data_IF_996122740998
#
_entry.id   IF_996122740998
#
_cell.length_a   1.000
_cell.length_b   1.000
_cell.length_c   1.000
_cell.angle_alpha   90.00
_cell.angle_beta   90.00
_cell.angle_gamma   90.00
#
_symmetry.space_group_name_H-M   'P 1'
#
loop_
_entity.id
_entity.type
_entity.pdbx_description
1 polymer ?
#
# COMPACT_ATOMS: atom_id res chain seq x y z
N UNK A 1 -5.81 -5.45 4.57
CA UNK A 1 -4.37 -6.23 4.85
C UNK A 1 -3.29 -4.94 4.37
N UNK A 2 -2.14 -4.67 5.68
CA UNK A 2 -1.27 -3.65 5.21
C UNK A 2 -1.25 -3.39 3.95
N UNK A 3 -1.59 -1.73 3.78
CA UNK A 3 -1.18 -1.32 2.44
C UNK A 3 -0.05 -0.42 2.23
N UNK A 4 0.00 0.45 1.60
CA UNK A 4 1.01 1.19 1.04
C UNK A 4 1.73 1.76 2.51
N UNK A 5 0.53 2.45 3.10
CA UNK A 5 1.93 2.73 4.48
C UNK A 5 1.86 2.16 5.86
N UNK A 6 0.86 0.88 5.82
CA UNK A 6 1.62 0.59 7.11
C UNK A 6 2.96 -0.55 6.68
N UNK A 7 2.74 -0.86 5.13
CA UNK A 7 4.37 -1.59 4.90
C UNK A 7 5.57 -0.73 5.16
N UNK A 8 5.28 0.63 4.71
CA UNK A 8 6.48 1.90 4.70
C UNK A 8 6.55 2.09 6.00
N UNK A 9 5.63 2.32 6.81
CA UNK A 9 6.00 2.36 8.03
C UNK A 9 6.46 1.18 9.20
N UNK A 10 6.28 -0.27 8.84
CA UNK A 10 6.48 -1.18 9.51
C UNK A 10 8.52 -1.51 8.67
N UNK A 11 8.68 -1.31 7.48
CA UNK A 11 9.70 -1.08 7.19
C UNK A 11 10.79 0.01 7.46
N UNK A 12 10.26 1.09 7.60
CA UNK A 12 11.06 2.66 8.34
C UNK A 12 11.41 2.21 9.57
N UNK A 13 10.82 1.52 10.30
CA UNK A 13 10.41 1.43 11.99
C UNK A 13 11.67 0.29 11.69
N UNK A 14 11.57 -0.62 10.93
CA UNK A 14 12.61 -2.14 11.12
C UNK A 14 13.80 -1.40 11.01
N UNK A 15 14.21 -0.73 9.44
CA UNK A 15 15.06 -0.31 8.64
C UNK A 15 15.99 0.77 9.96
N UNK A 16 15.51 1.93 10.35
CA UNK A 16 16.05 2.42 11.70
C UNK A 16 16.37 2.58 12.82
N UNK A 17 15.77 0.85 13.03
CA UNK A 17 16.32 0.82 14.05
C UNK A 17 17.05 -0.76 13.95
N UNK A 18 17.05 -1.19 13.11
CA UNK A 18 18.41 -2.14 12.23
C UNK A 18 19.53 -1.66 12.42
N UNK A 19 19.38 -0.03 11.86
CA UNK A 19 20.87 0.76 11.60
C UNK A 19 21.13 1.43 12.83
N UNK A 20 20.48 1.96 13.57
CA UNK A 20 20.95 2.61 14.92
C UNK A 20 21.49 1.59 15.79
N UNK A 21 21.18 0.21 15.77
CA UNK A 21 21.31 -1.03 16.84
C UNK A 21 23.22 -1.39 16.16
N UNK A 22 23.04 -1.17 14.78
CA UNK A 22 24.36 -1.83 13.89
C UNK A 22 25.42 -0.51 14.14
N UNK A 23 24.81 0.90 13.95
CA UNK A 23 25.67 1.94 14.47
C UNK A 23 26.14 1.47 16.06
N UNK A 24 25.74 1.55 17.22
CA UNK A 24 25.92 1.20 18.10
C UNK A 24 26.96 -0.47 18.48
N UNK A 25 27.33 -1.07 17.12
CA UNK A 25 27.72 -2.08 17.10
C UNK A 25 27.70 -3.33 17.11
N UNK A 26 26.30 -3.57 17.57
CA UNK A 26 25.57 -4.96 18.06
C UNK A 26 25.61 -5.81 16.91
N UNK A 27 25.86 -6.93 17.07
CA UNK A 27 25.95 -8.37 16.75
C UNK A 27 24.55 -9.02 15.71
N UNK A 28 24.74 -9.08 14.49
CA UNK A 28 23.24 -9.61 14.25
C UNK A 28 23.38 -11.10 13.41
N UNK A 29 24.14 -11.89 14.22
CA UNK A 29 24.12 -13.38 13.87
C UNK A 29 22.86 -14.07 14.15
N UNK A 30 22.30 -14.22 13.81
CA UNK A 30 20.87 -15.21 13.83
C UNK A 30 20.69 -16.55 15.07
N UNK A 31 20.46 -16.33 16.12
CA UNK A 31 20.55 -17.42 16.99
C UNK A 31 19.94 -18.36 17.49
N UNK A 32 18.03 -17.59 16.90
CA UNK A 32 16.76 -18.58 17.11
C UNK A 32 15.81 -17.52 16.17
N UNK A 33 14.67 -18.65 15.54
CA UNK A 33 13.33 -18.10 15.54
C UNK A 33 12.34 -19.02 15.89
N UNK A 34 11.30 -17.66 16.63
CA UNK A 34 10.81 -18.00 17.37
C UNK A 34 9.11 -18.01 17.33
N UNK A 35 7.96 -18.63 18.14
CA UNK A 35 6.66 -18.26 17.65
C UNK A 35 5.70 -18.33 18.33
N UNK A 36 4.13 -18.42 18.28
CA UNK A 36 3.56 -18.75 19.23
C UNK A 36 2.20 -19.56 18.28
N UNK A 37 2.15 -20.54 19.09
CA UNK A 37 1.69 -22.31 18.34
C UNK A 37 0.28 -21.52 18.25
N UNK A 38 -0.66 -22.33 17.42
CA UNK A 38 -2.62 -21.85 17.00
C UNK A 38 -2.80 -23.06 17.89
N UNK A 39 -3.68 -22.99 18.53
CA UNK A 39 -4.77 -23.88 19.40
C UNK A 39 -4.67 -25.29 19.08
N UNK A 40 -5.06 -25.68 17.44
CA UNK A 40 -4.49 -26.85 16.96
C UNK A 40 -2.89 -27.08 17.40
N UNK A 41 -2.04 -26.23 16.98
CA UNK A 41 -0.49 -26.60 17.24
C UNK A 41 -0.56 -27.21 18.40
N UNK A 42 -0.68 -26.43 19.31
CA UNK A 42 -0.33 -26.34 20.73
C UNK A 42 -1.23 -27.55 21.55
N UNK A 43 -2.52 -28.18 20.64
CA UNK A 43 -2.95 -29.63 21.51
C UNK A 43 -2.05 -30.62 20.25
N UNK A 44 -0.92 -30.42 19.45
CA UNK A 44 -0.34 -31.94 19.03
C UNK A 44 0.52 -32.86 20.42
N UNK A 45 0.32 -34.24 20.34
CA UNK A 45 0.97 -34.95 21.38
C UNK A 45 2.46 -33.89 21.34
N UNK A 46 3.28 -33.84 20.36
CA UNK A 46 4.49 -33.85 20.23
C UNK A 46 4.78 -31.94 20.61
N UNK A 47 3.71 -31.24 20.71
CA UNK A 47 4.01 -30.08 20.92
C UNK A 47 4.80 -29.66 22.20
N UNK A 48 5.56 -28.77 21.59
CA UNK A 48 6.38 -28.34 22.68
C UNK A 48 6.00 -28.16 24.71
N UNK A 49 6.36 -27.73 25.15
CA UNK A 49 5.58 -27.79 26.50
C UNK A 49 5.33 -26.10 26.94
N UNK A 50 6.16 -25.13 26.43
CA UNK A 50 5.76 -23.64 25.94
C UNK A 50 4.49 -23.87 25.24
N UNK A 51 4.56 -23.96 23.86
CA UNK A 51 3.67 -24.01 22.97
C UNK A 51 1.81 -24.37 23.72
N UNK A 52 2.13 -25.87 24.54
CA UNK A 52 1.06 -26.12 25.45
C UNK A 52 0.90 -25.14 26.31
N UNK A 53 1.31 -24.35 26.90
CA UNK A 53 1.11 -23.50 27.98
C UNK A 53 0.60 -21.63 27.43
N UNK A 54 0.68 -21.86 25.69
CA UNK A 54 0.39 -20.50 25.22
C UNK A 54 1.04 -19.57 25.70
N UNK A 55 3.11 -19.95 25.73
CA UNK A 55 3.96 -19.27 25.42
C UNK A 55 5.04 -19.07 24.15
N UNK A 56 5.28 -18.13 23.67
CA UNK A 56 6.43 -18.46 22.56
C UNK A 56 7.06 -19.51 23.09
N UNK A 57 7.82 -19.98 22.10
CA UNK A 57 8.72 -21.47 21.59
C UNK A 57 9.71 -21.05 20.59
N UNK A 58 10.76 -21.67 20.36
CA UNK A 58 12.03 -21.19 19.33
C UNK A 58 11.82 -23.01 18.35
N UNK A 59 11.84 -22.39 16.85
CA UNK A 59 11.77 -23.64 16.19
C UNK A 59 13.17 -23.87 16.09
N UNK A 60 13.32 -25.98 16.02
CA UNK A 60 14.11 -26.30 15.39
C UNK A 60 14.51 -26.47 14.07
N UNK A 61 15.25 -27.03 13.77
CA UNK A 61 15.50 -27.70 12.29
C UNK A 61 14.61 -28.83 11.78
N UNK A 62 14.27 -29.10 12.53
CA UNK A 62 12.72 -30.14 12.22
C UNK A 62 11.74 -29.48 12.40
N UNK A 63 11.37 -28.43 12.81
CA UNK A 63 9.49 -27.52 12.46
C UNK A 63 9.07 -27.54 10.75
N UNK A 64 7.89 -28.09 11.03
CA UNK A 64 7.07 -28.31 10.01
C UNK A 64 5.98 -27.02 10.48
N UNK A 65 6.20 -25.82 10.92
CA UNK A 65 5.35 -24.99 11.29
C UNK A 65 5.13 -24.05 10.03
N UNK A 66 3.56 -23.50 9.39
CA UNK A 66 3.92 -23.02 8.21
C UNK A 66 2.43 -21.81 8.49
N UNK A 67 2.52 -20.68 8.28
CA UNK A 67 1.68 -19.64 8.11
C UNK A 67 1.65 -18.73 6.94
N UNK A 68 0.25 -18.21 7.30
CA UNK A 68 -0.33 -17.52 5.58
C UNK A 68 -1.55 -18.39 5.40
N UNK A 69 -2.39 -17.83 4.61
CA UNK A 69 -3.96 -18.01 4.36
C UNK A 69 -4.28 -19.57 3.92
N UNK A 70 -5.23 -19.81 4.18
CA UNK A 70 -5.05 -21.56 3.83
C UNK A 70 -4.90 -22.06 3.23
N UNK A 71 -4.66 -21.50 1.66
CA UNK A 71 -4.33 -22.49 0.56
C UNK A 71 -3.07 -21.76 0.21
N UNK A 72 -2.19 -20.82 0.90
CA UNK A 72 -1.10 -20.15 0.40
C UNK A 72 -0.22 -20.08 1.94
N UNK A 73 -0.26 -21.66 2.09
CA UNK A 73 0.67 -21.37 3.93
C UNK A 73 2.37 -21.68 3.62
N UNK A 74 2.89 -20.71 4.23
CA UNK A 74 4.65 -21.07 3.82
C UNK A 74 5.78 -21.40 4.86
N UNK A 75 6.48 -21.84 4.98
CA UNK A 75 7.10 -22.63 6.12
C UNK A 75 7.92 -21.29 6.56
N UNK A 76 7.99 -21.58 7.95
CA UNK A 76 8.33 -19.94 9.24
C UNK A 76 9.67 -20.38 9.14
N UNK A 77 10.01 -21.57 9.10
CA UNK A 77 11.58 -21.96 9.09
C UNK A 77 11.76 -21.67 7.70
N UNK A 78 13.63 -21.54 7.76
CA UNK A 78 14.41 -21.58 6.15
C UNK A 78 13.80 -23.10 5.73
N UNK A 79 13.41 -23.82 4.72
CA UNK A 79 13.37 -24.25 3.97
C UNK A 79 14.78 -25.53 4.01
N UNK A 80 15.82 -24.56 3.09
CA UNK A 80 16.98 -24.69 3.28
C UNK A 80 17.97 -25.57 4.26
N UNK A 81 17.36 -24.85 5.44
CA UNK A 81 17.92 -25.13 6.91
C UNK A 81 17.23 -26.80 7.55
N UNK A 82 16.16 -26.63 7.11
CA UNK A 82 15.49 -27.88 7.56
C UNK A 82 16.00 -29.01 7.71
N UNK A 83 16.19 -29.79 8.49
CA UNK A 83 16.53 -31.31 9.02
C UNK A 83 15.76 -32.75 8.09
N UNK A 84 15.99 -32.63 6.98
CA UNK A 84 15.11 -33.69 6.29
C UNK A 84 16.16 -35.44 6.07
N UNK A 85 15.29 -35.97 5.20
CA UNK A 85 15.77 -37.27 4.97
C UNK A 85 16.93 -37.07 3.92
N UNK A 86 16.57 -35.93 3.26
CA UNK A 86 18.22 -35.70 2.53
C UNK A 86 18.71 -34.98 2.65
N UNK A 87 18.79 -34.32 3.44
CA UNK A 87 19.78 -33.37 4.59
C UNK A 87 19.51 -33.05 5.92
N UNK A 88 19.82 -34.32 6.50
CA UNK A 88 20.17 -35.16 8.05
C UNK A 88 21.03 -34.01 8.81
N UNK A 89 21.59 -33.34 8.14
CA UNK A 89 22.38 -32.14 8.79
C UNK A 89 22.74 -30.86 8.37
N UNK A 90 21.65 -30.15 8.26
CA UNK A 90 21.90 -29.30 7.65
C UNK A 90 22.42 -27.80 8.38
N UNK A 91 22.77 -26.55 8.07
CA UNK A 91 23.74 -26.35 8.64
C UNK A 91 23.11 -25.01 9.32
N UNK A 92 23.17 -24.96 10.55
CA UNK A 92 23.15 -23.55 11.76
C UNK A 92 22.44 -22.12 11.10
N UNK A 93 21.47 -21.67 12.24
CA UNK A 93 20.80 -20.49 11.95
C UNK A 93 22.17 -19.58 12.54
N UNK A 94 22.99 -19.81 13.16
CA UNK A 94 24.16 -18.92 13.19
C UNK A 94 25.34 -19.19 11.73
N UNK A 95 24.67 -19.89 10.66
CA UNK A 95 25.31 -19.10 9.72
C UNK A 95 24.74 -18.12 8.91
N UNK A 96 23.37 -17.15 9.48
CA UNK A 96 22.63 -16.11 8.88
C UNK A 96 23.00 -15.27 9.74
N UNK A 97 23.97 -14.03 8.81
CA UNK A 97 23.81 -12.77 9.76
C UNK A 97 22.89 -11.91 9.13
N UNK A 98 22.11 -10.93 9.27
CA UNK A 98 21.50 -9.88 8.92
C UNK A 98 22.01 -8.68 8.60
N UNK A 99 21.84 -8.33 7.11
CA UNK A 99 23.24 -7.50 6.65
C UNK A 99 22.06 -6.49 5.98
N UNK A 100 21.07 -6.51 5.85
CA UNK A 100 20.04 -5.32 5.17
C UNK A 100 18.80 -5.82 5.73
N UNK A 101 18.22 -4.38 5.77
CA UNK A 101 16.46 -4.34 5.84
C UNK A 101 15.64 -3.33 4.71
N UNK A 102 15.32 -3.58 3.83
CA UNK A 102 14.81 -3.28 2.78
C UNK A 102 12.80 -3.63 2.73
N UNK A 103 12.33 -2.67 2.16
CA UNK A 103 10.91 -2.94 2.06
C UNK A 103 10.36 -2.74 0.75
N UNK A 104 8.96 -3.32 0.25
CA UNK A 104 8.22 -2.97 -0.66
C UNK A 104 6.87 -2.79 0.09
N UNK A 105 5.43 -2.20 -0.88
CA UNK A 105 4.47 -1.73 -0.62
C UNK A 105 3.36 -3.00 0.08
N UNK A 106 3.82 -4.22 0.10
CA UNK A 106 3.41 -4.99 1.06
C UNK A 106 4.16 -6.41 2.09
N UNK A 107 5.66 -5.88 1.76
CA UNK A 107 6.30 -6.73 2.35
C UNK A 107 7.79 -6.14 3.25
N UNK A 108 8.12 -6.77 4.43
CA UNK A 108 9.77 -6.16 5.00
C UNK A 108 10.35 -7.52 3.99
N UNK A 109 11.53 -7.02 3.41
CA UNK A 109 12.16 -7.98 2.86
C UNK A 109 13.75 -7.86 4.00
N UNK A 110 14.43 -9.20 4.73
CA UNK A 110 15.37 -9.21 5.39
C UNK A 110 16.37 -9.98 4.63
N UNK A 111 17.36 -9.05 4.24
CA UNK A 111 18.53 -10.17 3.84
C UNK A 111 19.62 -10.36 4.75
N UNK A 112 19.69 -11.74 4.88
CA UNK A 112 20.97 -12.25 5.62
C UNK A 112 21.99 -13.07 4.44
N UNK A 113 23.07 -12.97 5.15
CA UNK A 113 24.27 -13.48 4.79
C UNK A 113 23.96 -14.09 3.76
N UNK A 114 23.24 -15.47 4.12
CA UNK A 114 23.47 -16.94 2.50
C UNK A 114 22.08 -16.81 2.38
N UNK A 115 20.34 -15.97 2.73
CA UNK A 115 19.33 -15.98 2.63
C UNK A 115 18.45 -14.70 2.57
N UNK A 116 17.38 -14.80 1.91
CA UNK A 116 16.58 -13.38 1.87
C UNK A 116 15.05 -14.09 2.54
N UNK A 117 14.73 -12.92 3.36
CA UNK A 117 13.12 -13.55 3.86
C UNK A 117 12.30 -12.31 3.71
N UNK A 118 11.59 -12.41 2.88
CA UNK A 118 10.56 -11.78 2.13
C UNK A 118 9.08 -11.96 3.36
N UNK A 119 8.86 -10.90 4.26
CA UNK A 119 7.68 -11.44 5.26
C UNK A 119 6.25 -10.50 4.81
N UNK A 120 5.48 -11.55 4.19
CA UNK A 120 4.36 -10.38 3.82
C UNK A 120 3.63 -10.33 5.27
N UNK A 121 3.27 -9.06 5.40
CA UNK A 121 1.78 -8.99 6.77
C UNK A 121 0.27 -9.62 7.00
N UNK A 122 -0.26 -9.24 5.19
CA UNK A 122 -1.25 -10.05 5.33
C UNK A 122 -2.50 -9.03 6.62
N UNK A 123 -2.44 -10.07 7.41
CA UNK A 123 -3.71 -9.36 8.26
C UNK A 123 -2.84 -8.88 9.56
N UNK A 124 -3.20 -7.64 10.06
CA UNK A 124 -3.22 -7.82 11.87
C UNK A 124 -1.55 -8.07 12.28
N UNK A 125 -0.78 -7.97 11.39
CA UNK A 125 0.64 -7.89 11.85
C UNK A 125 1.51 -6.40 11.70
N UNK A 126 2.51 -6.59 12.88
CA UNK A 126 3.07 -5.29 12.59
C UNK A 126 4.32 -5.70 13.13
N UNK A 127 5.63 -4.77 12.67
CA UNK A 127 7.12 -4.67 13.26
C UNK A 127 7.50 -4.25 14.59
N UNK A 128 8.04 -5.18 15.32
CA UNK A 128 8.67 -4.29 16.92
C UNK A 128 9.91 -5.04 16.67
N UNK A 129 11.07 -3.75 17.31
CA UNK A 129 12.40 -4.43 17.50
C UNK A 129 12.51 -4.21 19.03
N UNK A 130 12.48 -5.37 20.10
CA UNK A 130 12.42 -5.25 20.70
C UNK A 130 14.27 -4.90 21.59
N UNK A 131 14.31 -5.10 22.64
CA UNK A 131 15.47 -5.06 23.33
C UNK A 131 15.73 -6.39 23.79
N UNK A 132 16.91 -7.43 23.55
CA UNK A 132 16.84 -8.68 24.28
C UNK A 132 16.16 -9.04 26.11
N UNK A 133 16.53 -7.83 26.73
CA UNK A 133 16.21 -7.85 28.05
C UNK A 133 14.60 -7.89 28.04
N UNK A 134 13.97 -6.71 27.27
CA UNK A 134 12.07 -6.57 27.36
C UNK A 134 11.57 -7.93 26.93
N UNK A 135 12.74 -8.24 25.84
CA UNK A 135 11.49 -9.41 25.11
C UNK A 135 11.84 -10.99 25.89
N UNK A 136 12.70 -11.12 26.89
CA UNK A 136 13.30 -11.79 28.01
C UNK A 136 12.23 -11.89 29.42
N UNK A 137 11.47 -10.69 29.68
CA UNK A 137 11.15 -10.21 30.82
C UNK A 137 9.80 -9.94 30.65
N UNK A 138 9.10 -9.85 28.98
CA UNK A 138 7.93 -9.05 29.16
C UNK A 138 7.19 -10.00 28.34
N UNK A 139 7.38 -10.56 27.30
CA UNK A 139 7.13 -10.82 25.70
C UNK A 139 7.24 -12.76 26.16
N UNK A 140 8.86 -13.36 25.85
CA UNK A 140 8.65 -14.46 25.82
C UNK A 140 8.19 -15.71 26.45
N UNK A 141 7.95 -15.01 27.87
CA UNK A 141 7.29 -15.76 29.36
C UNK A 141 6.14 -15.27 29.50
N UNK A 142 4.92 -14.63 28.80
CA UNK A 142 4.06 -14.06 28.78
C UNK A 142 2.90 -14.80 28.17
N UNK A 143 2.30 -15.29 28.77
CA UNK A 143 1.12 -15.90 27.97
C UNK A 143 0.05 -15.27 26.55
N UNK A 144 0.24 -15.82 25.75
CA UNK A 144 -0.19 -15.12 24.95
C UNK A 144 -1.81 -14.22 24.67
N UNK A 145 -2.52 -14.67 25.81
CA UNK A 145 -3.86 -14.60 26.47
C UNK A 145 -3.78 -13.21 27.46
N UNK A 146 -2.60 -13.36 28.06
CA UNK A 146 -2.13 -11.83 28.69
C UNK A 146 -1.62 -10.68 28.15
N UNK A 147 -0.99 -11.19 26.94
CA UNK A 147 -0.48 -9.77 26.00
C UNK A 147 -1.50 -9.59 24.88
N UNK A 148 -2.39 -10.29 24.87
CA UNK A 148 -3.67 -9.88 23.91
C UNK A 148 -3.24 -9.63 22.30
N UNK A 149 -1.96 -10.73 22.16
CA UNK A 149 -1.41 -10.49 20.74
C UNK A 149 -0.57 -11.92 20.49
N UNK A 150 -0.29 -12.20 19.74
CA UNK A 150 0.20 -13.64 19.31
C UNK A 150 1.90 -12.63 18.54
N UNK A 151 3.02 -13.89 18.50
CA UNK A 151 4.21 -13.63 17.81
C UNK A 151 3.78 -14.29 16.50
N UNK A 152 3.68 -13.86 15.41
CA UNK A 152 3.83 -14.77 14.19
C UNK A 152 4.75 -15.27 14.23
N UNK A 153 6.11 -14.65 14.16
CA UNK A 153 7.29 -14.88 14.23
C UNK A 153 8.48 -13.71 14.60
N UNK A 154 9.85 -13.97 14.84
CA UNK A 154 10.71 -13.25 15.57
C UNK A 154 11.83 -14.16 15.19
N UNK A 155 13.28 -13.05 15.38
CA UNK A 155 14.30 -13.27 14.69
C UNK A 155 15.13 -12.81 15.99
N UNK A 156 16.16 -14.02 16.89
CA UNK A 156 16.48 -13.94 18.15
C UNK A 156 17.64 -13.34 17.50
N UNK A 157 18.47 -12.21 18.22
CA UNK A 157 19.65 -12.05 17.79
C UNK A 157 20.57 -11.69 19.20
N UNK A 158 21.69 -11.48 19.51
CA UNK A 158 22.60 -11.55 21.12
C UNK A 158 21.96 -10.50 21.42
N UNK A 159 21.69 -8.82 21.28
CA UNK A 159 21.28 -8.16 21.95
C UNK A 159 19.63 -7.13 21.44
N UNK A 160 19.04 -8.25 20.37
CA UNK A 160 17.88 -7.63 19.98
C UNK A 160 16.89 -8.73 19.56
N UNK A 161 15.58 -8.62 19.72
CA UNK A 161 15.05 -9.36 18.63
C UNK A 161 14.19 -8.50 17.83
N UNK A 162 14.06 -8.81 16.41
CA UNK A 162 13.15 -8.40 15.56
C UNK A 162 12.00 -8.62 15.06
N UNK A 163 10.69 -8.73 16.08
CA UNK A 163 9.55 -9.63 16.25
C UNK A 163 8.30 -9.13 15.00
N UNK A 164 7.74 -9.87 14.61
CA UNK A 164 6.14 -10.08 13.95
C UNK A 164 5.01 -9.63 14.82
N UNK A 165 4.56 -9.07 15.70
CA UNK A 165 3.49 -9.47 16.40
C UNK A 165 1.82 -9.54 15.85
N UNK A 166 0.91 -10.50 15.90
CA UNK A 166 -0.26 -10.24 15.18
C UNK A 166 -1.19 -11.04 15.76
N UNK A 167 -2.55 -10.23 15.39
CA UNK A 167 -3.33 -10.75 15.85
C UNK A 167 -4.03 -11.97 15.75
N UNK A 168 -4.37 -12.62 14.03
CA UNK A 168 -4.82 -13.50 13.84
C UNK A 168 -3.58 -15.13 13.35
N UNK A 169 -1.94 -14.45 13.21
CA UNK A 169 -1.12 -15.37 12.77
C UNK A 169 -1.38 -15.60 11.24
N UNK A 170 -1.68 -14.63 10.82
CA UNK A 170 -1.85 -14.75 9.22
C UNK A 170 -0.95 -13.69 8.54
N UNK A 171 -0.22 -14.24 8.24
CA UNK A 171 1.00 -13.38 7.97
C UNK A 171 2.19 -14.69 6.51
N UNK A 172 2.90 -14.29 5.89
CA UNK A 172 3.73 -15.22 4.79
C UNK A 172 5.09 -14.82 4.68
N UNK A 173 5.21 -15.71 5.52
CA UNK A 173 7.47 -15.50 5.20
C UNK A 173 7.78 -16.74 4.12
N UNK A 174 8.36 -15.74 3.14
CA UNK A 174 9.38 -16.59 1.69
C UNK A 174 10.15 -16.41 1.82
N UNK A 175 11.19 -17.57 1.75
CA UNK A 175 12.70 -17.96 2.12
C UNK A 175 13.26 -18.38 0.31
N UNK A 176 14.67 -17.14 0.09
CA UNK A 176 14.88 -17.42 -1.18
C UNK A 176 16.25 -16.94 -0.89
N UNK A 177 17.18 -17.89 -2.23
CA UNK A 177 18.92 -17.61 -1.79
C UNK A 177 19.08 -16.14 -2.40
N UNK A 178 18.05 -15.47 -3.00
CA UNK A 178 18.65 -14.01 -3.79
C UNK A 178 17.40 -13.33 -3.65
N UNK A 179 17.68 -11.73 -3.45
CA UNK A 179 16.28 -11.18 -3.23
C UNK A 179 15.85 -11.12 -4.95
N UNK A 180 16.53 -10.93 -5.69
CA UNK A 180 15.97 -11.45 -7.42
C UNK A 180 15.00 -12.75 -7.88
N UNK A 181 15.17 -13.42 -6.51
CA UNK A 181 13.76 -14.86 -6.80
C UNK A 181 12.78 -14.57 -6.36
N UNK A 182 12.47 -12.59 -5.61
CA UNK A 182 11.07 -12.33 -5.11
C UNK A 182 10.69 -11.62 -6.82
N UNK A 183 9.83 -11.74 -6.57
CA UNK A 183 9.12 -10.75 -7.95
C UNK A 183 8.24 -9.99 -7.10
N UNK A 184 8.31 -8.73 -7.33
CA UNK A 184 7.02 -7.64 -7.39
C UNK A 184 7.25 -6.70 -8.58
N UNK A 185 6.07 -5.71 -8.46
CA UNK A 185 6.34 -4.62 -9.32
C UNK A 185 6.88 -3.55 -8.43
N UNK A 186 7.53 -2.87 -9.87
CA UNK A 186 8.12 -1.44 -9.46
C UNK A 186 7.42 -0.80 -9.07
N UNK A 187 8.56 -0.02 -8.04
CA UNK A 187 7.61 1.30 -6.83
C UNK A 187 7.45 2.62 -7.85
N UNK A 188 6.47 3.20 -7.80
CA UNK A 188 6.09 4.09 -8.40
C UNK A 188 6.77 5.54 -8.31
N UNK A 189 7.50 5.41 -6.86
CA UNK A 189 8.14 6.96 -6.72
C UNK A 189 9.84 6.86 -6.59
N UNK A 190 10.22 5.68 -6.43
CA UNK A 190 11.58 5.52 -7.01
C UNK A 190 12.06 5.46 -7.88
N UNK A 191 11.01 4.37 -8.84
CA UNK A 191 11.08 4.10 -10.34
C UNK A 191 9.86 4.56 -11.14
N UNK A 192 9.43 5.69 -11.67
CA UNK A 192 8.41 6.18 -11.93
C UNK A 192 8.26 5.23 -13.24
N UNK A 193 9.44 5.73 -14.17
CA UNK A 193 9.60 5.25 -15.54
C UNK A 193 8.86 4.05 -15.55
N UNK A 194 9.66 2.52 -14.67
CA UNK A 194 8.93 1.20 -14.72
C UNK A 194 7.74 0.97 -14.53
N UNK A 195 7.12 1.60 -13.38
CA UNK A 195 5.74 1.73 -12.72
C UNK A 195 5.00 2.39 -13.99
N UNK A 196 5.51 2.99 -14.68
CA UNK A 196 4.49 3.60 -16.14
C UNK A 196 4.56 2.42 -17.01
N UNK A 197 5.96 1.88 -17.39
CA UNK A 197 5.82 0.79 -18.49
C UNK A 197 4.77 0.04 -18.06
N UNK A 198 5.17 -0.84 -17.00
CA UNK A 198 4.07 -1.77 -16.08
C UNK A 198 2.35 -1.51 -16.62
N UNK A 199 2.05 0.13 -15.98
CA UNK A 199 0.39 0.24 -16.08
C UNK A 199 0.44 0.66 -18.03
N UNK A 200 1.03 1.15 -18.76
CA UNK A 200 0.95 1.33 -19.88
C UNK A 200 0.57 0.16 -20.44
N UNK A 201 1.19 -1.20 -19.91
CA UNK A 201 0.79 -2.72 -20.63
C UNK A 201 -0.56 -2.86 -20.24
N UNK A 202 -0.77 -2.53 -19.25
CA UNK A 202 -2.24 -2.58 -18.41
C UNK A 202 -3.20 -1.59 -18.78
N UNK A 203 -2.71 -0.50 -19.29
CA UNK A 203 -3.97 0.19 -20.36
C UNK A 203 -4.18 -0.14 -21.63
N UNK A 204 -3.12 -0.72 -21.91
CA UNK A 204 -3.38 -1.21 -23.43
C UNK A 204 -4.45 -2.37 -23.10
N UNK A 205 -3.83 -3.25 -22.43
CA UNK A 205 -5.04 -4.56 -22.12
C UNK A 205 -6.55 -4.22 -21.94
N UNK A 206 -6.79 -2.99 -21.05
CA UNK A 206 -8.18 -2.50 -20.77
C UNK A 206 -8.79 -2.02 -22.22
N UNK A 207 -7.79 -1.46 -23.48
CA UNK A 207 -8.53 -0.42 -24.01
C UNK A 207 -8.81 -2.04 -25.59
N UNK A 208 -8.08 -3.07 -25.56
CA UNK A 208 -8.38 -3.76 -26.50
C UNK A 208 -9.51 -5.04 -25.88
N UNK A 209 -9.42 -5.21 -24.26
CA UNK A 209 -10.47 -5.92 -23.68
C UNK A 209 -11.05 -4.87 -22.85
N UNK A 210 -12.69 -4.17 -22.69
CA UNK A 210 -12.92 -3.07 -21.61
C UNK A 210 -13.42 -4.09 -20.48
N UNK A 211 -12.73 -3.76 -19.32
CA UNK A 211 -13.38 -4.30 -17.94
C UNK A 211 -14.29 -3.09 -17.48
N UNK A 212 -15.84 -3.36 -17.46
CA UNK A 212 -16.63 -2.77 -16.75
C UNK A 212 -16.91 -3.09 -15.35
N UNK A 213 -16.39 -3.83 -14.43
CA UNK A 213 -16.21 -3.91 -13.39
C UNK A 213 -15.88 -2.90 -12.42
N UNK A 214 -16.15 -2.32 -11.26
CA UNK A 214 -16.32 -1.09 -10.42
C UNK A 214 -14.74 -1.12 -10.12
N UNK A 215 -14.18 -0.12 -10.68
CA UNK A 215 -12.15 0.31 -10.67
C UNK A 215 -12.05 0.24 -9.38
N UNK A 216 -12.49 0.36 -7.98
CA UNK A 216 -12.16 0.39 -6.74
C UNK A 216 -11.70 -1.20 -6.10
N UNK A 217 -12.89 -2.23 -7.10
CA UNK A 217 -12.87 -3.25 -6.42
C UNK A 217 -11.49 -4.24 -7.78
N UNK A 218 -11.68 -3.71 -8.69
CA UNK A 218 -10.84 -4.54 -9.36
C UNK A 218 -8.80 -4.11 -9.33
N UNK A 219 -9.19 -2.61 -8.75
CA UNK A 219 -7.61 -2.09 -8.81
C UNK A 219 -6.96 -2.89 -7.36
N UNK A 220 -7.63 -3.00 -6.18
CA UNK A 220 -7.37 -3.51 -5.29
C UNK A 220 -6.81 -5.25 -5.53
N UNK A 221 -7.64 -5.64 -6.64
CA UNK A 221 -6.95 -7.03 -6.99
C UNK A 221 -6.00 -7.41 -7.59
N UNK A 222 -5.49 -6.18 -8.79
CA UNK A 222 -4.58 -6.41 -9.58
C UNK A 222 -3.15 -5.95 -8.81
N UNK A 223 -2.82 -7.24 -8.05
CA UNK A 223 -1.70 -7.03 -7.14
C UNK A 223 -0.42 -7.19 -7.71
N UNK A 224 -0.26 -7.25 -9.03
CA UNK A 224 0.97 -7.32 -10.33
C UNK A 224 0.88 -6.44 -10.49
N UNK A 225 0.13 -5.19 -10.60
CA UNK A 225 0.43 -3.93 -11.13
C UNK A 225 -0.02 -2.47 -10.29
N UNK A 226 -0.58 -2.65 -9.19
CA UNK A 226 -1.23 -1.99 -8.27
C UNK A 226 -0.87 -2.36 -7.06
N UNK A 227 0.56 -2.75 -7.02
CA UNK A 227 0.95 -3.50 -5.34
C UNK A 227 0.88 -1.94 -4.48
N UNK A 228 0.41 -2.62 -3.00
CA UNK A 228 0.09 -1.60 -2.24
C UNK A 228 -1.01 -1.12 -1.92
N UNK A 229 -1.84 -0.89 -3.17
CA UNK A 229 -3.53 -0.25 -3.18
C UNK A 229 -4.22 -1.27 -2.75
N UNK A 230 -5.46 -1.05 -1.31
CA UNK A 230 -6.03 -1.59 -0.69
C UNK A 230 -7.33 -0.83 -0.26
N UNK A 231 -8.34 -1.42 0.57
CA UNK A 231 -9.57 -0.48 0.18
C UNK A 231 -9.69 0.58 0.98
N UNK A 232 -9.13 1.35 1.89
CA UNK A 232 -8.62 2.60 2.13
C UNK A 232 -8.03 3.40 0.97
N UNK A 233 -6.66 3.23 0.25
CA UNK A 233 -5.73 3.31 -0.43
C UNK A 233 -6.57 3.99 -1.67
N UNK A 234 -7.25 2.84 -2.09
CA UNK A 234 -7.89 3.32 -3.28
C UNK A 234 -9.51 4.21 -3.30
N UNK A 235 -9.59 4.41 -2.07
CA UNK A 235 -10.66 5.23 -1.86
C UNK A 235 -10.05 6.63 -1.70
N UNK A 236 -8.43 6.70 -0.58
CA UNK A 236 -8.01 8.04 -0.74
C UNK A 236 -7.12 8.44 -2.00
N UNK A 237 -6.85 7.47 -3.16
CA UNK A 237 -6.42 8.03 -4.05
C UNK A 237 -7.79 8.48 -5.81
N UNK A 238 -8.56 8.02 -5.15
CA UNK A 238 -9.62 8.21 -5.93
C UNK A 238 -10.48 10.25 -5.72
N UNK A 239 -10.87 10.05 -4.16
CA UNK A 239 -10.52 11.24 -3.96
C UNK A 239 -9.22 12.52 -4.66
N UNK A 240 -7.92 11.80 -4.13
CA UNK A 240 -6.84 12.50 -4.47
C UNK A 240 -7.28 13.19 -6.12
N UNK A 241 -7.38 12.80 -7.15
CA UNK A 241 -7.91 12.08 -8.13
C UNK A 241 -8.59 12.78 -9.21
N UNK A 242 -9.46 13.98 -8.19
CA UNK A 242 -10.73 14.50 -7.84
C UNK A 242 -10.97 14.80 -9.82
N UNK A 243 -12.48 14.66 -9.69
CA UNK A 243 -12.89 14.86 -10.57
C UNK A 243 -14.72 14.98 -9.98
N UNK A 244 -15.42 15.68 -10.05
CA UNK A 244 -17.31 15.42 -9.63
C UNK A 244 -18.13 14.71 -10.18
N UNK A 245 -18.52 13.75 -9.53
CA UNK A 245 -19.80 13.32 -10.28
C UNK A 245 -21.36 13.58 -9.43
N UNK A 246 -21.87 13.81 -10.00
CA UNK A 246 -23.40 13.57 -9.23
C UNK A 246 -24.49 12.79 -9.81
N UNK A 247 -24.92 11.88 -9.11
CA UNK A 247 -26.14 11.09 -9.72
C UNK A 247 -27.13 11.16 -8.61
N UNK A 248 -27.82 11.99 -9.89
CA UNK A 248 -29.06 12.50 -9.83
C UNK A 248 -29.69 11.71 -10.59
N UNK A 249 -30.61 10.53 -9.98
CA UNK A 249 -31.82 9.78 -10.65
C UNK A 249 -31.86 8.00 -10.38
N UNK A 250 -31.03 7.71 -9.10
CA UNK A 250 -31.59 6.47 -8.24
C UNK A 250 -31.97 6.86 -6.74
N UNK A 251 -33.10 6.46 -7.32
CA UNK A 251 -34.14 6.17 -5.31
C UNK A 251 -33.10 5.51 -4.75
N UNK A 252 -32.47 6.07 -4.01
CA UNK A 252 -31.21 4.85 -2.75
C UNK A 252 -31.63 5.70 -1.38
N UNK A 253 -31.69 4.69 -0.85
CA UNK A 253 -32.50 4.80 0.56
C UNK A 253 -31.42 6.16 1.37
N UNK A 254 -32.58 7.05 2.25
CA UNK A 254 -32.19 8.61 2.24
C UNK A 254 -30.65 8.60 3.40
N UNK A 255 -29.85 7.42 4.06
CA UNK A 255 -29.29 7.37 4.84
C UNK A 255 -27.72 7.65 3.95
N UNK A 256 -28.04 6.88 2.74
CA UNK A 256 -26.63 6.80 1.70
C UNK A 256 -26.72 7.89 0.90
N UNK A 257 -27.95 8.91 0.32
CA UNK A 257 -28.16 10.26 -0.41
C UNK A 257 -26.96 11.10 0.50
N UNK A 258 -27.14 10.85 1.78
CA UNK A 258 -26.48 12.49 2.45
C UNK A 258 -24.87 12.36 2.38
N UNK A 259 -24.04 10.92 1.97
CA UNK A 259 -22.69 10.58 1.58
C UNK A 259 -22.54 10.51 -0.04
N UNK A 260 -23.44 10.50 -0.80
CA UNK A 260 -23.54 10.30 -1.86
C UNK A 260 -23.40 11.61 -3.43
N UNK A 261 -23.69 12.63 -2.29
CA UNK A 261 -24.21 13.76 -3.12
C UNK A 261 -22.68 15.23 -3.54
N UNK A 262 -21.41 14.69 -3.18
CA UNK A 262 -20.19 15.32 -3.33
C UNK A 262 -18.71 15.06 -2.86
N UNK A 263 -18.79 13.50 -3.89
CA UNK A 263 -17.16 13.37 -3.70
C UNK A 263 -16.36 13.93 -4.30
N UNK A 264 -16.08 15.72 -4.05
CA UNK A 264 -14.92 15.26 -5.22
C UNK A 264 -13.69 14.61 -5.12
N UNK A 265 -13.37 14.48 -6.37
CA UNK A 265 -12.60 12.51 -6.77
C UNK A 265 -12.57 12.24 -8.22
N UNK A 266 -11.98 11.07 -8.30
CA UNK A 266 -12.52 10.17 -9.57
C UNK A 266 -13.59 9.13 -8.66
N UNK A 267 -15.00 9.42 -9.31
CA UNK A 267 -15.85 8.44 -8.39
C UNK A 267 -15.74 7.02 -8.16
N UNK A 268 -15.66 6.47 -7.10
CA UNK A 268 -15.58 5.31 -7.23
C UNK A 268 -16.30 4.43 -7.44
N UNK A 269 -17.08 4.39 -8.55
CA UNK A 269 -18.19 3.74 -9.23
C UNK A 269 -17.99 3.91 -10.26
N UNK A 270 -16.87 4.45 -10.84
CA UNK A 270 -16.34 3.92 -12.39
C UNK A 270 -16.34 2.95 -12.61
N UNK A 271 -16.18 2.30 -13.86
CA UNK A 271 -15.56 1.07 -14.11
C UNK A 271 -14.27 0.89 -14.65
N UNK A 272 -13.14 0.12 -14.51
CA UNK A 272 -11.96 0.22 -14.88
C UNK A 272 -11.66 0.94 -16.52
N UNK A 273 -12.86 0.40 -17.08
CA UNK A 273 -12.36 0.69 -18.24
C UNK A 273 -12.75 2.42 -18.17
N UNK A 274 -13.84 3.18 -17.44
CA UNK A 274 -14.17 4.18 -17.66
C UNK A 274 -12.93 5.42 -16.92
N UNK A 275 -11.91 4.57 -15.90
CA UNK A 275 -11.16 5.20 -15.45
C UNK A 275 -10.05 5.31 -16.88
N UNK A 276 -9.35 4.45 -17.23
CA UNK A 276 -8.12 4.31 -17.90
C UNK A 276 -8.55 4.01 -19.21
N UNK A 277 -9.80 4.06 -19.97
CA UNK A 277 -9.44 4.83 -21.53
C UNK A 277 -9.65 6.02 -21.58
N UNK A 278 -9.84 7.24 -20.78
CA UNK A 278 -9.69 8.83 -20.48
C UNK A 278 -8.39 8.82 -20.40
N UNK A 279 -7.94 9.68 -21.14
CA UNK A 279 -5.94 9.59 -20.08
C UNK A 279 -6.02 10.84 -19.39
N UNK A 280 -6.92 11.73 -19.05
CA UNK A 280 -6.89 12.48 -18.35
C UNK A 280 -7.23 11.92 -16.65
N UNK A 281 -8.05 10.86 -16.72
CA UNK A 281 -8.43 10.30 -15.72
C UNK A 281 -7.31 9.07 -15.02
N UNK A 282 -6.99 8.81 -15.91
CA UNK A 282 -5.72 7.75 -15.59
C UNK A 282 -4.50 8.40 -15.19
N UNK A 283 -4.01 9.53 -16.26
CA UNK A 283 -3.06 10.25 -15.32
C UNK A 283 -3.24 11.33 -13.99
N UNK A 284 -4.65 11.65 -13.86
CA UNK A 284 -4.91 11.70 -12.69
C UNK A 284 -4.69 10.47 -11.44
N UNK A 285 -5.42 9.86 -11.79
CA UNK A 285 -5.06 8.70 -10.40
C UNK A 285 -3.72 8.22 -10.43
N UNK A 286 -3.02 8.12 -11.16
CA UNK A 286 -1.64 7.60 -11.57
C UNK A 286 -0.86 8.32 -10.25
N UNK A 287 -1.23 10.48 -10.91
CA UNK A 287 0.10 11.09 -10.16
C UNK A 287 -0.73 10.83 -8.66
N UNK A 288 -1.85 10.75 -8.24
CA UNK A 288 -2.59 10.50 -7.12
C UNK A 288 -1.66 9.49 -6.53
N UNK A 289 -1.39 7.66 -6.96
CA UNK A 289 -0.80 7.52 -5.81
C UNK A 289 0.70 7.87 -5.91
N UNK A 290 1.48 8.65 -7.48
CA UNK A 290 2.33 8.82 -6.72
C UNK A 290 2.90 9.61 -5.88
N UNK A 291 1.85 10.97 -5.32
CA UNK A 291 1.76 11.65 -4.27
C UNK A 291 1.34 11.68 -2.90
N UNK A 292 0.96 9.82 -3.14
CA UNK A 292 0.48 9.18 -2.04
C UNK A 292 1.40 8.55 -1.37
N UNK A 293 2.54 7.78 -2.27
CA UNK A 293 3.18 6.54 -2.16
C UNK A 293 4.65 8.12 -1.42
N UNK A 294 4.86 8.83 -2.17
CA UNK A 294 6.13 10.56 -1.85
C UNK A 294 5.57 10.81 -0.80
N UNK A 295 4.52 11.25 -0.46
CA UNK A 295 4.17 12.08 1.17
C UNK A 295 4.74 10.88 2.16
N UNK A 296 4.13 9.33 1.74
CA UNK A 296 4.41 8.02 2.75
C UNK A 296 6.12 8.13 2.70
N UNK A 297 7.00 7.84 1.85
CA UNK A 297 8.20 8.23 1.96
C UNK A 297 8.79 9.27 2.48
N UNK A 298 8.59 10.48 2.58
CA UNK A 298 9.07 11.49 3.05
C UNK A 298 8.49 11.49 4.33
N UNK A 299 7.36 11.69 4.86
CA UNK A 299 6.67 12.49 5.83
C UNK A 299 6.23 11.25 7.09
N UNK A 300 6.03 9.67 6.64
CA UNK A 300 5.60 8.99 8.08
C UNK A 300 6.40 8.84 9.04
N UNK A 301 7.79 8.83 8.60
CA UNK A 301 8.70 8.73 9.78
C UNK A 301 8.03 9.82 11.25
N UNK A 302 7.69 10.85 10.51
CA UNK A 302 7.51 12.32 11.25
C UNK A 302 6.62 11.47 12.66
N UNK A 303 5.26 11.43 12.04
CA UNK A 303 4.22 10.07 12.81
C UNK A 303 4.55 9.54 13.26
N UNK A 304 5.54 8.35 13.28
CA UNK A 304 6.02 6.99 13.96
C UNK A 304 6.64 7.31 14.75
N UNK A 305 7.53 8.17 14.52
CA UNK A 305 9.16 8.11 15.63
C UNK A 305 8.67 8.49 16.94
N UNK A 306 7.98 9.91 16.84
CA UNK A 306 7.43 9.89 18.52
C UNK A 306 6.82 8.80 19.30
N UNK A 307 6.17 7.76 18.65
CA UNK A 307 5.07 6.15 19.38
C UNK A 307 6.58 5.12 19.36
N UNK A 308 7.65 5.39 19.20
CA UNK A 308 8.67 4.59 19.10
C UNK A 308 9.62 4.71 20.40
N UNK A 309 9.46 3.91 21.35
CA UNK A 309 10.07 3.68 22.71
C UNK A 309 11.40 2.47 22.56
N UNK A 310 12.30 2.92 22.78
CA UNK A 310 13.41 1.86 22.76
C UNK A 310 12.90 0.54 21.80
N UNK A 311 13.08 1.01 20.69
CA UNK A 311 12.45 0.10 19.51
C UNK A 311 11.24 -0.31 19.63
N UNK A 312 9.50 -0.20 20.49
CA UNK A 312 8.99 -0.38 20.50
C UNK A 312 7.92 0.47 20.22
N UNK A 313 7.14 0.11 19.11
CA UNK A 313 6.01 1.03 18.47
C UNK A 313 4.79 0.67 19.74
N UNK A 314 4.62 2.38 20.31
CA UNK A 314 3.40 2.15 21.39
C UNK A 314 3.10 3.67 21.83
N UNK A 315 2.26 3.60 20.46
CA UNK A 315 1.31 5.04 20.33
C UNK A 315 0.09 4.91 21.39
N UNK A 316 0.27 6.39 22.05
CA UNK A 316 -1.17 6.87 22.90
C UNK A 316 -2.25 6.91 21.78
N UNK A 317 -3.84 7.10 22.18
CA UNK A 317 -4.80 7.35 21.83
C UNK A 317 -4.50 8.63 21.23
N UNK A 318 -3.66 9.78 21.63
CA UNK A 318 -3.96 11.09 21.10
C UNK A 318 -2.80 10.42 19.49
N UNK A 319 -1.75 10.29 20.15
CA UNK A 319 -0.89 9.58 18.61
C UNK A 319 -1.01 8.95 17.99
N UNK A 320 -2.40 7.95 18.17
CA UNK A 320 -3.25 6.94 16.57
C UNK A 320 -4.13 7.72 16.26
N UNK A 321 -5.09 8.93 17.23
CA UNK A 321 -5.39 10.00 16.37
C UNK A 321 -4.83 10.70 15.48
N UNK A 322 -3.86 11.19 15.49
CA UNK A 322 -2.82 12.20 14.19
C UNK A 322 -3.37 11.31 13.25
N UNK A 323 -3.06 9.63 12.82
CA UNK A 323 -3.12 9.19 11.90
C UNK A 323 -4.31 9.67 10.84
N UNK A 324 -5.69 9.90 11.66
CA UNK A 324 -6.51 10.53 11.20
C UNK A 324 -6.34 11.45 10.30
N UNK A 325 -5.44 12.60 10.48
CA UNK A 325 -4.94 13.35 10.00
C UNK A 325 -4.63 13.07 8.06
N UNK A 326 -3.76 12.12 8.31
CA UNK A 326 -3.05 11.88 7.06
C UNK A 326 -3.84 11.34 6.07
N UNK A 327 -5.35 10.80 6.66
CA UNK A 327 -6.52 10.46 5.29
C UNK A 327 -7.24 11.41 5.24
N UNK A 328 -7.58 11.60 4.25
CA UNK A 328 -8.32 12.37 3.38
C UNK A 328 -9.81 12.43 3.96
N UNK A 329 -10.21 10.79 3.72
CA UNK A 329 -11.66 10.77 3.54
C UNK A 329 -12.21 9.31 3.92
N UNK A 330 -10.72 8.69 4.23
CA UNK A 330 -11.31 7.10 4.88
C UNK A 330 -11.22 7.32 6.54
N UNK A 331 -12.30 6.18 7.05
CA UNK A 331 -13.17 6.54 8.47
C UNK A 331 -13.98 7.50 8.70
N UNK A 332 -13.50 8.74 7.60
CA UNK A 332 -14.68 10.11 8.17
C UNK A 332 -15.75 9.99 7.77
N UNK A 333 -17.39 10.64 8.55
CA UNK A 333 -18.31 11.33 8.46
C UNK A 333 -18.30 12.53 7.21
N UNK A 334 -17.24 13.43 7.52
CA UNK A 334 -16.90 14.28 6.87
C UNK A 334 -15.69 14.86 6.62
N UNK A 335 -15.34 15.24 5.18
CA UNK A 335 -14.16 16.01 5.02
C UNK A 335 -14.09 17.14 4.68
N UNK A 336 -13.02 17.74 4.53
CA UNK A 336 -12.43 19.46 3.91
C UNK A 336 -12.41 19.72 2.78
N UNK A 337 -12.77 20.57 2.31
CA UNK A 337 -11.93 20.85 0.96
C UNK A 337 -10.97 21.88 0.68
N UNK A 338 -10.52 22.04 -0.28
CA UNK A 338 -10.01 23.61 -0.14
C UNK A 338 -11.52 24.68 -0.84
N UNK A 339 -11.09 25.55 -0.67
CA UNK A 339 -12.22 26.59 -0.70
C UNK A 339 -12.65 26.57 -2.61
N UNK A 340 -11.19 26.85 -3.22
CA UNK A 340 -11.62 26.66 -4.42
C UNK A 340 -12.05 25.15 -5.24
N UNK A 341 -11.94 24.33 -4.51
CA UNK A 341 -12.38 22.69 -5.06
C UNK A 341 -14.20 23.03 -4.38
N UNK A 342 -14.40 23.91 -3.09
CA UNK A 342 -15.59 24.27 -3.03
C UNK A 342 -16.64 25.12 -4.00
N UNK A 343 -15.60 25.91 -4.45
CA UNK A 343 -16.41 26.60 -5.69
C UNK A 343 -16.75 26.36 -6.81
N UNK A 344 -15.72 25.48 -6.99
CA UNK A 344 -15.61 24.38 -8.48
C UNK A 344 -16.94 23.40 -8.24
N UNK A 345 -17.29 22.71 -6.84
CA UNK A 345 -18.13 22.00 -6.69
C UNK A 345 -19.60 22.73 -7.27
N UNK A 346 -19.60 23.89 -6.41
CA UNK A 346 -20.86 24.99 -6.07
C UNK A 346 -21.16 25.25 -7.67
N UNK A 347 -20.20 25.61 -8.65
CA UNK A 347 -20.58 25.89 -10.18
C UNK A 347 -20.87 24.59 -10.80
N UNK A 348 -20.45 23.33 -10.81
CA UNK A 348 -20.65 22.13 -11.25
C UNK A 348 -22.01 22.18 -10.88
N UNK A 349 -22.62 22.40 -9.79
CA UNK A 349 -23.96 22.00 -9.42
C UNK A 349 -24.99 22.81 -9.96
N UNK A 350 -24.29 24.37 -10.26
CA UNK A 350 -25.43 25.80 -10.68
C UNK A 350 -25.25 24.97 -12.33
N UNK A 351 -24.48 24.09 -13.21
CA UNK A 351 -24.20 23.72 -14.63
C UNK A 351 -25.60 22.86 -14.81
N UNK A 352 -25.51 21.48 -13.23
CA UNK A 352 -26.43 20.42 -13.51
C UNK A 352 -27.90 21.03 -13.15
N UNK A 353 -27.88 21.96 -12.49
CA UNK A 353 -29.70 22.45 -12.10
C UNK A 353 -29.74 23.50 -13.09
N UNK A 354 -28.77 24.10 -13.59
CA UNK A 354 -29.25 24.85 -14.75
C UNK A 354 -29.99 23.64 -16.34
N UNK A 355 -29.29 22.58 -16.50
CA UNK A 355 -29.77 21.75 -17.34
C UNK A 355 -31.11 21.23 -16.77
N UNK A 356 -31.44 20.68 -15.42
CA UNK A 356 -32.00 20.20 -15.55
C UNK A 356 -33.67 20.69 -15.58
N UNK A 357 -33.28 22.82 -14.91
CA UNK A 357 -34.42 23.41 -15.39
C UNK A 357 -35.17 23.88 -16.62
N UNK A 358 -33.95 23.18 -17.46
CA UNK A 358 -33.93 23.25 -19.10
C UNK A 358 -34.72 22.60 -19.45
N UNK A 359 -35.55 21.56 -18.63
CA UNK A 359 -35.92 20.29 -19.16
C UNK A 359 -35.21 19.32 -20.80
N UNK A 360 -34.27 19.83 -21.15
CA UNK A 360 -33.89 19.27 -22.66
C UNK A 360 -33.21 18.04 -22.23
N UNK A 361 -32.85 17.24 -22.82
CA UNK A 361 -31.86 16.01 -22.83
C UNK A 361 -30.50 16.44 -23.15
N UNK A 362 -29.93 16.41 -21.96
CA UNK A 362 -28.43 16.79 -22.24
C UNK A 362 -27.64 15.80 -22.32
N UNK A 363 -26.36 15.40 -22.73
CA UNK A 363 -25.33 14.57 -22.57
C UNK A 363 -23.95 15.63 -22.22
N UNK A 364 -22.97 15.51 -21.54
CA UNK A 364 -21.97 15.84 -20.23
C UNK A 364 -20.86 16.70 -21.93
N UNK A 365 -20.97 16.30 -22.60
CA UNK A 365 -19.85 16.10 -23.79
C UNK A 365 -20.62 16.86 -24.98
N UNK A 366 -22.02 17.37 -24.98
CA UNK A 366 -22.64 17.45 -26.02
C UNK A 366 -21.52 19.56 -26.00
N UNK A 367 -21.78 19.88 -27.40
CA UNK A 367 -21.24 21.26 -27.52
C UNK A 367 -22.12 22.70 -27.32
N UNK A 368 -21.54 23.00 -26.34
CA UNK A 368 -22.33 24.22 -25.67
C UNK A 368 -23.23 23.81 -24.37
N UNK A 369 -23.13 22.22 -24.09
CA UNK A 369 -23.34 21.88 -22.73
C UNK A 369 -22.43 20.94 -21.76
N UNK A 370 -21.09 21.93 -22.15
CA UNK A 370 -20.15 21.05 -21.51
C UNK A 370 -19.90 21.33 -19.68
N UNK A 371 -20.07 20.15 -19.41
CA UNK A 371 -19.68 20.44 -18.19
C UNK A 371 -18.10 19.76 -17.71
N UNK A 372 -17.50 20.66 -16.90
CA UNK A 372 -16.13 20.93 -16.56
C UNK A 372 -16.06 19.77 -15.56
N UNK A 373 -15.27 19.20 -15.31
CA UNK A 373 -14.39 18.36 -14.50
C UNK A 373 -14.10 18.78 -13.07
N UNK A 374 -14.49 19.04 -12.31
CA UNK A 374 -14.01 19.75 -10.90
C UNK A 374 -12.78 18.64 -10.72
N UNK A 375 -11.64 19.95 -10.78
CA UNK A 375 -10.70 19.39 -9.84
C UNK A 375 -9.45 19.89 -9.53
N UNK A 376 -8.84 19.78 -8.59
CA UNK A 376 -7.97 20.28 -7.24
C UNK A 376 -6.44 19.70 -7.46
N UNK A 377 -5.69 20.55 -8.68
CA UNK A 377 -4.40 20.12 -8.91
C UNK A 377 -3.33 20.00 -7.62
N UNK A 378 -4.11 20.86 -6.63
CA UNK A 378 -3.40 20.75 -5.20
C UNK A 378 -2.86 19.29 -4.74
N UNK A 379 -3.67 18.18 -4.91
CA UNK A 379 -3.42 17.44 -4.30
C UNK A 379 -2.52 16.36 -4.85
N UNK A 380 -1.81 16.97 -6.50
CA UNK A 380 -1.06 15.87 -7.30
C UNK A 380 -0.06 16.88 -7.39
N UNK A 381 0.33 18.06 -6.59
CA UNK A 381 1.63 18.95 -6.63
C UNK A 381 3.05 18.05 -7.02
N UNK A 382 3.06 17.06 -6.20
CA UNK A 382 4.47 16.71 -5.63
C UNK A 382 4.39 15.64 -7.56
N UNK A 383 3.94 15.08 -7.37
CA UNK A 383 3.41 14.37 -8.83
C UNK A 383 3.47 15.36 -10.00
N UNK A 384 3.16 16.12 -10.12
CA UNK A 384 3.02 17.14 -11.34
C UNK A 384 4.36 17.86 -11.44
N UNK A 385 5.29 18.32 -10.17
CA UNK A 385 6.18 18.82 -10.31
C UNK A 385 7.39 18.22 -10.39
N UNK A 386 7.23 16.14 -10.37
CA UNK A 386 8.27 15.27 -10.95
C UNK A 386 8.57 15.45 -12.03
N UNK A 387 10.27 15.11 -12.61
CA UNK A 387 10.97 15.10 -13.56
C UNK A 387 10.01 14.29 -14.50
N UNK A 388 9.50 12.95 -14.11
CA UNK A 388 8.35 12.39 -14.82
C UNK A 388 7.00 12.56 -14.59
N UNK A 389 6.40 13.39 -14.71
CA UNK A 389 5.02 13.60 -14.69
C UNK A 389 4.04 13.38 -16.17
N UNK A 390 2.98 13.27 -15.70
CA UNK A 390 1.96 13.16 -16.73
C UNK A 390 1.27 14.21 -17.07
N UNK A 391 1.68 15.54 -16.45
CA UNK A 391 0.44 16.95 -16.54
C UNK A 391 0.04 17.25 -17.98
N UNK A 392 0.42 17.01 -19.25
CA UNK A 392 -0.20 17.63 -20.29
C UNK A 392 -1.02 16.09 -20.46
N UNK A 393 -1.30 15.05 -20.15
CA UNK A 393 -2.37 14.52 -20.16
C UNK A 393 -3.71 14.60 -19.47
N UNK A 394 -3.10 15.59 -18.11
CA UNK A 394 -4.42 16.58 -17.75
C UNK A 394 -4.97 17.84 -17.98
N UNK A 395 -3.83 18.56 -18.41
CA UNK A 395 -4.56 20.27 -19.15
C UNK A 395 -4.05 19.93 -20.53
N UNK A 396 -3.86 19.17 -21.20
CA UNK A 396 -3.33 19.22 -22.42
C UNK A 396 -2.20 19.57 -22.65
N UNK A 397 -1.19 19.74 -23.69
CA UNK A 397 -0.11 20.02 -24.19
C UNK A 397 0.29 21.78 -23.70
N UNK A 398 -0.60 22.52 -24.68
CA UNK A 398 -0.13 23.68 -24.61
C UNK A 398 -0.65 24.55 -23.37
N UNK A 399 -1.53 24.32 -22.89
CA UNK A 399 -2.09 24.60 -21.56
C UNK A 399 -1.11 23.92 -20.55
N UNK A 400 -0.68 22.78 -20.46
CA UNK A 400 0.40 22.49 -19.52
C UNK A 400 1.45 23.11 -19.64
N UNK A 401 2.32 23.35 -20.64
CA UNK A 401 3.71 24.62 -20.85
C UNK A 401 2.83 25.67 -20.80
N UNK A 402 1.92 26.32 -20.61
CA UNK A 402 1.59 28.24 -20.57
C UNK A 402 1.22 27.93 -18.93
N UNK A 403 1.04 26.99 -18.35
CA UNK A 403 1.13 26.97 -16.52
C UNK A 403 2.66 26.64 -15.97
N UNK A 404 3.55 26.47 -17.12
CA UNK A 404 5.03 26.91 -16.86
C UNK A 404 5.14 24.99 -16.64
N UNK A 405 4.71 24.35 -16.56
CA UNK A 405 4.54 22.98 -16.45
C UNK A 405 5.80 22.36 -17.78
N UNK A 406 6.61 20.86 -16.90
CA UNK A 406 7.86 20.76 -17.72
C UNK A 406 6.95 19.22 -18.38
N UNK A 407 7.22 20.04 -19.92
CA UNK A 407 6.85 17.69 -20.50
C UNK A 407 8.21 16.88 -20.14
N UNK A 408 8.13 15.92 -20.29
CA UNK A 408 8.90 15.19 -20.02
C UNK A 408 9.62 15.43 -21.47
N UNK A 409 10.96 14.96 -21.48
CA UNK A 409 11.68 15.30 -23.08
C UNK A 409 11.61 13.86 -23.16
N UNK A 410 11.23 12.52 -22.77
CA UNK A 410 11.19 11.35 -22.86
C UNK A 410 9.88 10.72 -22.86
N UNK A 411 9.56 10.12 -24.00
CA UNK A 411 8.33 9.16 -24.48
C UNK A 411 7.80 8.67 -23.28
N UNK A 412 6.97 8.93 -22.49
CA UNK A 412 6.59 8.41 -21.36
C UNK A 412 5.53 7.38 -22.14
N UNK A 413 5.97 6.12 -21.41
CA UNK A 413 4.38 5.02 -22.24
C UNK A 413 3.41 5.11 -22.44
N UNK A 414 3.06 5.35 -21.21
CA UNK A 414 0.98 5.93 -20.93
C UNK A 414 1.02 7.03 -22.12
N UNK A 415 1.62 7.96 -22.60
CA UNK A 415 0.75 8.52 -23.59
C UNK A 415 1.19 8.16 -25.11
N UNK A 416 2.12 7.16 -24.69
CA UNK A 416 2.36 6.68 -26.02
C UNK A 416 1.52 5.39 -26.60
N UNK A 417 0.80 4.45 -25.69
CA UNK A 417 -0.26 4.06 -25.60
C UNK A 417 -1.42 4.58 -26.36
N UNK A 418 -1.94 5.79 -25.05
CA UNK A 418 -3.03 6.68 -25.94
C UNK A 418 -2.79 7.57 -27.26
N UNK A 419 -1.74 7.35 -27.87
CA UNK A 419 -1.58 7.87 -28.99
C UNK A 419 -1.89 7.17 -30.23
N UNK A 420 -1.17 5.60 -29.57
CA UNK A 420 -1.51 4.68 -30.66
C UNK A 420 -3.01 4.17 -30.70
N UNK A 421 -3.79 4.41 -29.78
CA UNK A 421 -4.98 4.36 -30.01
C UNK A 421 -6.27 5.56 -30.34
N UNK A 422 -5.24 6.55 -30.79
CA UNK A 422 -6.18 7.88 -31.08
C UNK A 422 -6.80 8.72 -30.16
N UNK A 423 -6.70 8.36 -29.03
CA UNK A 423 -7.53 8.66 -27.69
C UNK A 423 -6.66 10.67 -27.52
N UNK A 424 -5.28 11.02 -27.86
CA UNK A 424 -4.81 12.23 -27.83
C UNK A 424 -5.48 13.69 -29.04
N UNK A 425 -6.17 13.04 -30.20
CA UNK A 425 -6.21 13.92 -31.58
C UNK A 425 -7.05 14.62 -30.83
N UNK A 426 -7.93 14.73 -30.01
CA UNK A 426 -9.36 14.69 -29.87
C UNK A 426 -9.47 16.30 -28.71
N UNK A 427 -8.03 16.18 -27.86
CA UNK A 427 -7.34 17.19 -27.04
C UNK A 427 -7.97 18.98 -27.55
N UNK A 428 -6.86 19.06 -28.69
CA UNK A 428 -7.18 19.82 -29.55
C UNK A 428 -8.14 20.81 -29.84
N UNK A 429 -9.44 20.55 -30.22
CA UNK A 429 -10.75 21.29 -29.62
C UNK A 429 -11.51 21.40 -28.45
N UNK A 430 -11.38 20.86 -27.53
CA UNK A 430 -11.68 20.96 -25.89
C UNK A 430 -10.77 21.53 -24.90
N UNK A 431 -10.65 22.65 -24.71
CA UNK A 431 -10.12 23.59 -23.74
C UNK A 431 -10.96 24.75 -23.63
N UNK A 432 -10.78 25.18 -22.40
CA UNK A 432 -11.69 25.82 -21.63
C UNK A 432 -13.09 27.32 -22.41
#
# INVERSE_FOLDING_TARGET
MPEEREAAASGKQAQESFKAAREAGEDFVLEDIAVDATGKEALRPDAPERAKQGLVYCLDATSDIRRGQSKHQTEVYPPTLRATSDNPSPPSLSTLALEDVTYTHRALILHFSTLVCMLQYLTHTSVQFYPRETWNNSIVNVSKSVRKFRIGMAFIFAAHVLAFPTIDLVFQPNWATSASDFIYPPNIFPAPPDFFALVADFIEGILLKPDHKRATDSIRGLNDTFYGIGVYTVMELFFMAVECFSVSGFDFNPLESLLMNCTPGLSPFLTVYEVFSVPSRAARFLLAFYCYVERTEEDIWSLLRPCIHDGILAPSTDQRLRYADWLFIWAKERTAVSLRMGQLVDEYHAVLDAHEAAGDTWCRNSPGNELFDVFEPTFLAGGLNADFNLGHLIFGHATWQSLGGRVSNRDDPVTAVYRKHGLLDHCGRRTP
#
